data_IF_359558461854
#
_entry.id   IF_359558461854
#
_cell.length_a   1.000
_cell.length_b   1.000
_cell.length_c   1.000
_cell.angle_alpha   90.00
_cell.angle_beta   90.00
_cell.angle_gamma   90.00
#
_symmetry.space_group_name_H-M   'P 1'
#
loop_
_entity.id
_entity.type
_entity.pdbx_description
1 polymer ?
#
# COMPACT_ATOMS: atom_id res chain seq x y z
N UNK A 1 -55.30 11.66 7.48
CA UNK A 1 -54.13 12.26 7.27
C UNK A 1 -53.34 11.54 7.50
N UNK A 2 -52.51 10.77 6.79
CA UNK A 2 -51.20 10.33 6.69
C UNK A 2 -50.00 11.42 6.85
N UNK A 3 -49.41 11.45 7.91
CA UNK A 3 -47.50 11.92 8.31
C UNK A 3 -47.44 11.61 9.63
N UNK A 4 -46.37 11.27 10.05
CA UNK A 4 -45.17 10.98 8.70
C UNK A 4 -43.90 9.62 8.71
N UNK A 5 -43.19 9.31 8.47
CA UNK A 5 -42.18 8.14 8.27
C UNK A 5 -40.88 9.33 9.11
N UNK A 6 -40.31 8.71 10.10
CA UNK A 6 -39.10 8.57 10.38
C UNK A 6 -38.58 7.08 10.37
N UNK A 7 -38.08 7.16 8.86
CA UNK A 7 -37.05 5.87 8.79
C UNK A 7 -35.45 6.21 9.62
N UNK A 8 -34.99 5.70 10.41
CA UNK A 8 -33.47 6.29 10.84
C UNK A 8 -32.65 5.73 9.70
N UNK A 9 -32.29 6.20 8.56
CA UNK A 9 -30.98 6.04 8.11
C UNK A 9 -30.20 5.47 9.03
N UNK A 10 -29.17 4.42 8.90
CA UNK A 10 -28.15 4.77 9.35
C UNK A 10 -27.31 4.86 8.18
N UNK A 11 -26.17 6.22 8.37
CA UNK A 11 -25.64 6.26 7.23
C UNK A 11 -24.45 5.30 6.63
N UNK A 12 -25.21 4.05 5.87
CA UNK A 12 -24.36 3.49 5.49
C UNK A 12 -23.12 4.09 4.74
N UNK A 13 -21.77 4.05 5.02
CA UNK A 13 -20.43 4.41 4.95
C UNK A 13 -20.52 3.69 4.31
N UNK A 14 -20.86 3.27 2.89
CA UNK A 14 -20.37 2.15 2.07
C UNK A 14 -19.47 2.82 1.50
N UNK A 15 -18.53 2.40 1.90
CA UNK A 15 -17.01 2.67 1.43
C UNK A 15 -17.16 1.97 -0.11
N UNK A 16 -17.20 2.61 -0.82
CA UNK A 16 -17.56 1.68 -2.40
C UNK A 16 -16.14 1.27 -2.43
N UNK A 17 -16.43 -0.21 -2.52
CA UNK A 17 -15.38 -0.98 -3.13
C UNK A 17 -14.64 -0.86 -4.24
N UNK A 18 -13.97 0.66 -4.40
CA UNK A 18 -12.97 0.59 -5.64
C UNK A 18 -12.48 -0.84 -6.05
N UNK A 19 -12.26 -1.42 -7.05
CA UNK A 19 -11.36 -2.53 -6.97
C UNK A 19 -9.78 -1.78 -6.43
N UNK A 20 -9.64 -2.59 -5.48
CA UNK A 20 -8.36 -2.60 -5.50
C UNK A 20 -7.30 -2.81 -5.58
N UNK A 21 -6.77 -1.60 -6.34
CA UNK A 21 -6.08 -2.16 -7.46
C UNK A 21 -4.83 -2.91 -6.72
N UNK A 22 -4.53 -4.09 -6.79
CA UNK A 22 -3.08 -4.77 -6.09
C UNK A 22 -2.26 -4.52 -6.76
N UNK A 23 -0.67 -4.55 -6.43
CA UNK A 23 0.24 -4.52 -6.60
C UNK A 23 0.74 -5.95 -7.39
N UNK A 24 1.08 -6.20 -8.22
CA UNK A 24 1.68 -7.32 -9.17
C UNK A 24 2.81 -7.60 -9.11
N UNK A 25 3.92 -8.92 -8.93
CA UNK A 25 4.90 -9.20 -8.85
C UNK A 25 5.52 -8.62 -9.73
N UNK A 26 4.95 -8.43 -10.98
CA UNK A 26 6.02 -7.83 -12.50
C UNK A 26 6.09 -6.63 -12.23
N UNK A 27 5.13 -5.57 -11.42
CA UNK A 27 5.05 -4.09 -11.09
C UNK A 27 5.88 -3.80 -10.59
N UNK A 28 5.80 -4.64 -9.70
CA UNK A 28 6.91 -4.10 -8.00
C UNK A 28 8.65 -4.61 -9.24
N UNK A 29 8.65 -5.86 -9.41
CA UNK A 29 10.21 -6.38 -10.04
C UNK A 29 10.29 -5.39 -10.75
N UNK A 30 9.39 -4.42 -12.26
CA UNK A 30 9.93 -3.43 -13.04
C UNK A 30 10.01 -2.42 -12.60
N UNK A 31 9.78 -1.59 -11.49
CA UNK A 31 10.40 -0.54 -10.85
C UNK A 31 11.60 -0.84 -10.29
N UNK A 32 11.79 -1.64 -9.39
CA UNK A 32 12.68 -2.32 -8.38
C UNK A 32 13.94 -2.46 -9.16
N UNK A 33 13.68 -2.86 -10.92
CA UNK A 33 14.97 -2.89 -11.85
C UNK A 33 15.92 -2.10 -12.69
N UNK A 34 14.91 -0.79 -12.30
CA UNK A 34 14.57 0.30 -12.89
C UNK A 34 15.56 1.21 -11.80
N UNK A 35 16.33 0.68 -10.72
CA UNK A 35 16.81 1.38 -9.38
C UNK A 35 16.15 2.81 -8.92
N UNK A 36 15.23 3.42 -9.85
CA UNK A 36 14.71 4.75 -9.02
C UNK A 36 13.60 4.28 -8.44
N UNK A 37 13.24 4.39 -7.34
CA UNK A 37 11.94 4.18 -6.52
C UNK A 37 11.63 5.95 -5.92
N UNK A 38 10.59 6.23 -5.66
CA UNK A 38 10.12 7.34 -4.83
C UNK A 38 9.18 7.01 -3.81
N UNK A 39 8.65 7.46 -2.84
CA UNK A 39 7.65 7.98 -2.22
C UNK A 39 6.65 7.28 -3.15
N UNK A 40 6.41 7.91 -3.85
CA UNK A 40 4.79 8.45 -4.35
C UNK A 40 4.98 7.25 -5.68
N UNK A 41 5.75 6.37 -6.25
CA UNK A 41 5.97 5.80 -6.84
C UNK A 41 4.27 4.53 -7.02
N UNK A 42 4.20 4.06 -5.85
CA UNK A 42 3.47 3.53 -6.12
C UNK A 42 2.04 3.51 -5.40
N UNK A 43 1.66 5.36 -5.46
CA UNK A 43 0.80 5.55 -4.86
C UNK A 43 -0.90 5.59 -5.16
N UNK A 44 -0.61 4.45 -6.27
CA UNK A 44 -2.19 4.18 -6.99
C UNK A 44 -2.52 3.15 -6.24
N UNK A 45 -1.45 2.41 -5.19
CA UNK A 45 -2.03 1.38 -4.60
C UNK A 45 -2.42 1.84 -3.38
N UNK A 46 -3.02 1.07 -2.21
CA UNK A 46 -3.47 1.56 -0.94
C UNK A 46 -1.55 0.47 -0.17
N UNK A 47 -1.40 1.40 0.88
CA UNK A 47 -0.27 1.04 1.61
C UNK A 47 -0.74 1.50 3.27
N UNK A 48 0.05 0.78 4.02
CA UNK A 48 -0.07 1.37 5.85
C UNK A 48 1.44 1.59 6.16
N UNK A 49 0.81 2.95 6.55
CA UNK A 49 2.36 3.16 7.28
C UNK A 49 2.40 2.22 8.65
N UNK A 50 3.40 1.48 8.43
CA UNK A 50 4.00 0.36 9.96
C UNK A 50 5.07 1.31 10.59
N UNK A 51 5.43 2.51 10.57
CA UNK A 51 7.22 3.24 10.78
C UNK A 51 6.77 3.49 12.34
N UNK A 52 7.51 3.05 13.24
CA UNK A 52 7.30 3.79 15.26
C UNK A 52 8.35 4.84 14.92
N UNK A 53 8.96 5.64 14.17
CA UNK A 53 10.12 6.58 13.72
C UNK A 53 11.18 6.60 12.82
N UNK A 54 10.48 5.96 11.73
CA UNK A 54 10.79 6.04 10.30
C UNK A 54 9.62 5.89 9.14
N UNK A 55 9.78 6.80 8.24
CA UNK A 55 9.07 6.35 7.24
C UNK A 55 8.82 4.62 6.93
N UNK A 56 7.95 3.99 6.59
CA UNK A 56 8.10 2.59 6.36
C UNK A 56 6.30 2.66 5.78
N UNK A 57 6.47 2.52 4.43
CA UNK A 57 4.92 2.13 3.86
C UNK A 57 5.26 0.78 3.40
N UNK A 58 4.20 -0.02 4.02
CA UNK A 58 3.89 -1.31 3.15
C UNK A 58 2.66 -1.90 2.54
N UNK A 59 2.83 -1.91 1.16
CA UNK A 59 1.85 -2.74 0.04
C UNK A 59 1.33 -3.82 0.47
N UNK A 60 0.23 -4.16 0.18
CA UNK A 60 -0.27 -5.76 -0.50
C UNK A 60 0.09 -5.92 -2.07
N UNK A 61 0.67 -6.91 -1.97
CA UNK A 61 1.40 -8.05 -3.29
C UNK A 61 0.86 -8.84 -3.90
N UNK A 62 0.73 -9.31 -4.98
CA UNK A 62 -0.50 -10.66 -5.37
C UNK A 62 0.28 -11.95 -4.59
N UNK A 63 -0.54 -12.71 -4.45
CA UNK A 63 0.12 -14.37 -3.75
C UNK A 63 0.51 -13.97 -2.11
N UNK A 64 -0.49 -12.72 -1.42
CA UNK A 64 0.11 -12.45 -0.20
C UNK A 64 1.52 -12.15 -0.05
N UNK A 65 1.90 -11.65 -0.66
CA UNK A 65 3.65 -10.97 -0.85
C UNK A 65 3.67 -9.37 -0.04
N UNK A 66 3.85 -8.66 0.31
CA UNK A 66 4.55 -7.48 0.96
C UNK A 66 5.35 -6.80 0.15
N UNK A 67 5.24 -5.31 0.06
CA UNK A 67 6.33 -4.55 -0.78
C UNK A 67 6.51 -3.66 0.46
N UNK A 68 7.88 -3.61 0.92
CA UNK A 68 7.97 -2.42 2.21
C UNK A 68 8.94 -1.33 1.34
N UNK A 69 9.03 0.29 1.61
CA UNK A 69 9.97 0.91 1.15
C UNK A 69 10.13 1.76 2.40
N UNK A 70 11.05 2.41 2.82
CA UNK A 70 11.28 2.72 3.81
C UNK A 70 12.40 3.71 3.63
N UNK A 71 12.82 4.67 4.79
CA UNK A 71 13.36 5.84 4.94
C UNK A 71 13.37 7.04 5.63
N UNK A 72 14.46 7.56 6.13
CA UNK A 72 14.30 8.92 7.04
C UNK A 72 13.47 9.65 7.04
N UNK A 73 13.99 10.13 5.80
CA UNK A 73 12.72 11.66 5.09
C UNK A 73 12.52 11.45 4.13
N UNK A 74 11.06 11.91 3.57
CA UNK A 74 10.03 12.07 3.09
C UNK A 74 10.36 12.75 1.45
N UNK A 75 10.94 13.72 1.45
CA UNK A 75 11.86 14.39 0.60
C UNK A 75 12.87 13.67 0.17
N UNK A 76 13.66 12.59 0.75
CA UNK A 76 14.87 12.23 0.03
C UNK A 76 14.12 11.00 -0.44
N UNK A 77 14.88 10.21 -1.61
CA UNK A 77 14.48 8.49 -1.86
C UNK A 77 14.50 7.80 -0.82
N UNK A 78 13.30 6.81 -0.77
CA UNK A 78 13.49 5.70 0.36
C UNK A 78 14.88 4.94 0.35
N UNK A 79 15.52 4.60 1.08
CA UNK A 79 16.96 3.94 1.92
C UNK A 79 16.79 2.55 1.70
N UNK A 80 15.51 2.11 2.04
CA UNK A 80 14.74 0.34 2.15
C UNK A 80 14.08 0.50 0.81
N UNK A 81 14.09 -0.89 0.23
CA UNK A 81 13.22 -1.38 -0.54
C UNK A 81 13.35 -2.57 -0.58
N UNK A 82 11.89 -3.56 -0.06
CA UNK A 82 12.32 -4.72 -0.15
C UNK A 82 10.94 -5.80 -0.33
N UNK A 83 11.10 -6.73 -0.73
CA UNK A 83 9.62 -7.49 -1.32
C UNK A 83 9.92 -8.42 -0.23
N UNK A 84 8.90 -9.00 0.26
CA UNK A 84 8.48 -10.03 1.30
C UNK A 84 7.63 -11.04 0.99
N UNK A 85 7.97 -12.38 0.89
CA UNK A 85 6.85 -13.53 0.63
C UNK A 85 5.77 -13.87 1.75
N UNK A 86 4.83 -14.26 1.21
CA UNK A 86 4.02 -14.73 2.18
C UNK A 86 4.09 -15.07 3.69
N UNK A 87 5.32 -16.11 3.50
CA UNK A 87 6.09 -16.25 4.76
C UNK A 87 6.71 -15.40 5.73
N UNK A 88 6.73 -14.44 5.34
CA UNK A 88 7.55 -13.20 5.70
C UNK A 88 9.13 -13.19 5.42
N UNK A 89 9.32 -13.71 4.93
CA UNK A 89 10.54 -13.96 4.36
C UNK A 89 11.31 -13.26 3.47
N UNK A 90 12.19 -12.26 3.69
CA UNK A 90 12.66 -11.10 2.63
C UNK A 90 13.26 -12.25 1.59
N UNK A 91 12.59 -11.87 0.11
CA UNK A 91 12.97 -12.60 -0.92
C UNK A 91 13.73 -12.22 -2.08
N UNK A 92 14.16 -10.34 -2.03
CA UNK A 92 14.37 -9.50 -2.95
C UNK A 92 14.69 -8.03 -1.76
N UNK A 93 15.61 -7.63 -2.18
CA UNK A 93 16.24 -6.36 -1.93
C UNK A 93 17.08 -5.36 -2.40
N UNK A 94 16.46 -4.14 -2.55
CA UNK A 94 17.64 -2.92 -3.36
C UNK A 94 18.57 -2.12 -2.18
N UNK A 95 19.89 -2.55 -2.78
CA UNK A 95 20.53 -1.62 -1.78
C UNK A 95 21.48 -0.22 -3.01
#
# INVERSE_FOLDING_TARGET
MLLSLAACNPVSKEAQAQPAVMLTVNEANAVIERGTVKWDTFEKYKHTDIGSGLYLWEYEVEGGRKLQIGGADLNQAPTQIRLIDAEGEVVQTID
#
